data_IF_745431731888
#
_entry.id   IF_745431731888
#
_cell.length_a   1.000
_cell.length_b   1.000
_cell.length_c   1.000
_cell.angle_alpha   90.00
_cell.angle_beta   90.00
_cell.angle_gamma   90.00
#
_symmetry.space_group_name_H-M   'P 1'
#
loop_
_entity.id
_entity.type
_entity.pdbx_description
1 polymer ?
#
# COMPACT_ATOMS: atom_id res chain seq x y z
N UNK A 1 -13.84 0.77 0.42
CA UNK A 1 -13.39 1.36 1.73
C UNK A 1 -11.38 0.70 1.36
N UNK A 2 -11.36 -0.53 2.02
CA UNK A 2 -9.91 -0.81 2.17
C UNK A 2 -9.84 -2.84 1.82
N UNK A 3 -8.86 -2.98 1.15
CA UNK A 3 -8.84 -4.64 0.95
C UNK A 3 -7.69 -4.84 1.61
N UNK A 4 -7.47 -4.97 2.88
CA UNK A 4 -6.15 -6.05 3.43
C UNK A 4 -6.66 -7.52 2.96
N UNK A 5 -7.00 -8.37 2.82
CA UNK A 5 -6.89 -9.54 2.14
C UNK A 5 -5.70 -8.87 0.50
N UNK A 6 -6.42 -8.78 -0.28
CA UNK A 6 -5.62 -8.30 -1.20
C UNK A 6 -4.29 -7.82 -1.03
N UNK A 7 -4.25 -6.76 0.00
CA UNK A 7 -3.08 -6.13 0.25
C UNK A 7 -2.01 -7.01 0.22
N UNK A 8 -2.38 -7.99 1.41
CA UNK A 8 -1.81 -9.07 2.27
C UNK A 8 -0.89 -10.07 0.83
N UNK A 9 -2.13 -10.13 0.22
CA UNK A 9 -1.52 -11.46 -1.12
C UNK A 9 -0.74 -10.70 -1.55
N UNK A 10 -0.31 -9.62 -2.21
CA UNK A 10 0.70 -8.48 -2.96
C UNK A 10 1.52 -8.78 -2.57
N UNK A 11 1.53 -8.17 -1.00
CA UNK A 11 2.92 -8.25 -0.11
C UNK A 11 3.87 -9.87 -0.07
N UNK A 12 2.81 -10.67 0.30
CA UNK A 12 3.12 -12.21 0.33
C UNK A 12 3.63 -12.46 -1.33
N UNK A 13 3.25 -12.37 -2.51
CA UNK A 13 4.00 -12.27 -3.48
C UNK A 13 5.07 -11.49 -3.78
N UNK A 14 5.15 -10.36 -3.66
CA UNK A 14 6.36 -10.07 -3.59
C UNK A 14 7.29 -10.40 -2.63
N UNK A 15 7.43 -10.36 -1.46
CA UNK A 15 8.39 -11.23 -0.62
C UNK A 15 8.94 -12.73 -1.19
N UNK A 16 7.87 -13.35 -1.91
CA UNK A 16 8.02 -14.79 -2.24
C UNK A 16 9.11 -14.60 -4.21
N UNK A 17 9.29 -13.73 -4.06
CA UNK A 17 10.22 -12.78 -5.02
C UNK A 17 9.04 -13.62 -6.63
N UNK A 18 7.78 -13.04 -6.72
CA UNK A 18 6.65 -13.03 -7.81
C UNK A 18 5.77 -11.85 -7.96
N UNK A 19 6.14 -11.32 -9.65
CA UNK A 19 5.43 -10.28 -10.12
C UNK A 19 3.82 -10.24 -9.20
N UNK A 20 3.41 -9.17 -8.85
CA UNK A 20 2.36 -9.22 -8.26
C UNK A 20 1.53 -7.86 -9.31
N UNK A 21 -0.18 -7.87 -9.27
CA UNK A 21 -0.90 -6.62 -10.24
C UNK A 21 -1.42 -5.94 -9.07
N UNK A 22 -1.51 -4.77 -8.89
CA UNK A 22 -2.21 -4.37 -7.90
C UNK A 22 -2.99 -3.20 -8.88
N UNK A 23 -4.34 -3.22 -8.27
CA UNK A 23 -5.29 -2.37 -9.21
C UNK A 23 -5.36 -1.07 -8.83
N UNK A 24 -5.29 -0.27 -10.28
CA UNK A 24 -5.12 1.11 -9.99
C UNK A 24 -6.36 1.74 -9.58
N UNK A 25 -6.09 3.01 -8.92
CA UNK A 25 -7.68 3.86 -8.38
C UNK A 25 -7.39 4.86 -8.64
N UNK A 26 -8.78 5.28 -9.39
CA UNK A 26 -8.60 7.14 -9.93
C UNK A 26 -9.38 7.43 -8.85
N UNK A 27 -8.48 8.83 -8.89
CA UNK A 27 -8.49 9.79 -7.60
C UNK A 27 -10.11 10.63 -8.02
N UNK A 28 -10.15 10.88 -9.07
CA UNK A 28 -11.66 11.77 -10.07
C UNK A 28 -12.55 10.99 -9.10
N UNK A 29 -12.98 9.87 -9.91
CA UNK A 29 -14.11 9.08 -9.78
C UNK A 29 -14.47 8.21 -8.22
N UNK A 30 -13.31 8.00 -7.58
CA UNK A 30 -13.39 7.66 -6.34
C UNK A 30 -13.35 5.69 -5.81
N UNK A 31 -12.96 5.53 -7.42
CA UNK A 31 -13.12 4.24 -7.55
C UNK A 31 -11.71 3.74 -8.38
N UNK A 32 -11.56 1.76 -7.91
CA UNK A 32 -11.09 0.96 -8.73
C UNK A 32 -11.42 1.29 -10.24
N UNK A 33 -10.51 1.42 -11.50
CA UNK A 33 -10.60 1.29 -12.56
C UNK A 33 -10.32 -0.12 -12.85
N UNK A 34 -11.71 -0.63 -13.62
CA UNK A 34 -11.85 -2.19 -14.21
C UNK A 34 -11.09 -2.62 -14.92
N UNK A 35 -10.15 -3.55 -14.70
CA UNK A 35 -9.29 -4.22 -15.62
C UNK A 35 -7.98 -3.84 -16.10
N UNK A 36 -7.61 -2.53 -14.51
CA UNK A 36 -6.33 -1.82 -14.67
C UNK A 36 -5.56 -2.26 -13.82
N UNK A 37 -4.52 -2.87 -14.17
CA UNK A 37 -3.35 -2.98 -13.05
C UNK A 37 -2.01 -2.05 -13.31
N UNK A 38 -1.33 -2.03 -12.64
CA UNK A 38 -0.15 -1.97 -12.11
C UNK A 38 0.62 -3.43 -11.44
N UNK A 39 1.59 -3.34 -12.70
CA UNK A 39 2.22 -4.44 -12.58
C UNK A 39 3.64 -4.34 -12.04
N UNK A 40 3.93 -4.96 -10.53
CA UNK A 40 4.95 -5.00 -9.71
C UNK A 40 5.77 -5.98 -10.28
N UNK A 41 7.51 -6.04 -10.50
CA UNK A 41 8.10 -7.16 -10.18
C UNK A 41 9.08 -7.31 -9.44
N UNK A 42 9.38 -8.64 -9.23
CA UNK A 42 10.90 -8.63 -8.20
C UNK A 42 11.81 -7.82 -8.04
N UNK A 43 11.75 -7.11 -6.88
CA UNK A 43 12.43 -5.85 -6.58
C UNK A 43 13.41 -6.27 -5.23
N UNK A 44 14.47 -5.58 -4.90
CA UNK A 44 15.22 -5.79 -3.97
C UNK A 44 14.48 -5.20 -2.45
N UNK A 45 14.14 -4.00 -3.07
CA UNK A 45 13.69 -3.16 -1.58
C UNK A 45 12.53 -2.68 -2.57
N UNK A 46 11.32 -2.96 -1.91
CA UNK A 46 10.01 -2.27 -2.02
C UNK A 46 9.40 -1.22 -0.65
N UNK A 47 9.15 -0.24 -1.29
CA UNK A 47 8.43 0.51 -0.36
C UNK A 47 6.59 1.14 -0.24
N UNK A 48 6.20 0.79 0.78
CA UNK A 48 5.20 0.39 1.02
C UNK A 48 4.59 1.99 1.89
N UNK A 49 3.79 2.76 1.45
CA UNK A 49 3.39 3.92 1.47
C UNK A 49 1.93 4.19 1.69
N UNK A 50 1.21 4.66 2.86
CA UNK A 50 -0.64 5.18 3.16
C UNK A 50 -0.52 5.32 4.40
N UNK A 51 -1.98 5.84 4.49
CA UNK A 51 -2.22 5.86 5.88
C UNK A 51 -2.78 4.50 6.85
N UNK A 52 -2.87 3.35 6.22
CA UNK A 52 -3.39 2.59 7.45
C UNK A 52 -2.09 1.04 7.05
N UNK A 53 -1.03 1.41 6.87
CA UNK A 53 -0.08 0.32 6.38
C UNK A 53 0.23 -0.18 8.07
N UNK A 54 0.28 -0.15 8.66
CA UNK A 54 0.29 -0.82 9.94
C UNK A 54 -0.93 -1.17 10.65
N UNK A 55 -1.84 -0.80 10.02
CA UNK A 55 -3.24 -1.02 11.45
C UNK A 55 -3.58 -2.31 11.42
N UNK A 56 -2.95 -3.27 10.28
CA UNK A 56 -3.51 -5.01 10.51
C UNK A 56 -2.19 -5.58 10.91
N UNK A 57 -2.34 -6.35 11.59
CA UNK A 57 -1.06 -6.94 12.13
C UNK A 57 -0.16 -8.25 11.69
N UNK A 58 -1.31 -8.83 10.53
CA UNK A 58 -0.94 -9.47 9.33
C UNK A 58 0.42 -8.94 8.49
N UNK A 59 -0.38 -7.62 8.35
CA UNK A 59 0.47 -6.83 7.31
C UNK A 59 1.87 -6.48 8.06
N UNK A 60 1.76 -5.79 8.89
CA UNK A 60 2.38 -4.73 9.55
C UNK A 60 4.07 -5.23 10.03
N UNK A 61 3.45 -7.30 10.57
CA UNK A 61 4.55 -7.76 10.49
C UNK A 61 5.39 -8.25 9.23
N UNK A 62 5.07 -8.20 8.10
CA UNK A 62 5.94 -8.11 7.67
C UNK A 62 7.03 -7.29 6.92
N UNK A 63 6.65 -6.38 7.42
CA UNK A 63 7.92 -5.06 6.97
C UNK A 63 9.09 -5.39 7.73
N UNK A 64 10.43 -5.29 6.92
CA UNK A 64 11.63 -5.30 8.06
C UNK A 64 12.15 -4.05 8.12
N UNK A 65 11.60 -3.03 7.73
CA UNK A 65 11.65 -1.71 8.35
C UNK A 65 10.23 -0.66 8.36
N UNK A 66 9.69 0.12 9.42
CA UNK A 66 8.78 0.73 9.45
C UNK A 66 8.89 1.75 10.18
N UNK A 67 8.56 2.82 8.97
CA UNK A 67 8.48 4.51 9.37
C UNK A 67 7.06 5.08 9.68
N UNK A 68 7.15 5.88 10.33
CA UNK A 68 5.81 6.58 10.89
C UNK A 68 5.86 7.97 10.90
N UNK A 69 5.54 9.31 10.12
CA UNK A 69 5.91 10.47 9.95
C UNK A 69 4.77 10.95 11.08
N UNK A 70 5.19 11.42 12.09
CA UNK A 70 4.20 12.30 13.03
C UNK A 70 4.32 13.48 12.64
N UNK A 71 3.15 14.32 12.56
CA UNK A 71 3.00 15.75 12.56
C UNK A 71 1.80 16.42 13.24
N UNK A 72 1.78 17.51 13.60
CA UNK A 72 0.68 18.46 14.55
C UNK A 72 -0.62 18.39 13.04
N UNK A 73 -1.38 18.88 13.83
CA UNK A 73 -2.95 18.22 13.03
C UNK A 73 -2.97 19.39 12.22
N UNK A 74 -2.86 20.78 13.02
CA UNK A 74 -2.67 22.14 12.13
C UNK A 74 -1.63 22.15 10.87
N UNK A 75 -0.83 21.22 10.83
CA UNK A 75 0.22 21.17 10.04
C UNK A 75 -0.29 20.22 8.59
N UNK A 76 -0.77 19.29 8.99
CA UNK A 76 -1.32 18.13 8.15
C UNK A 76 -2.79 19.09 7.26
N UNK A 77 -3.84 19.51 8.00
CA UNK A 77 -4.75 20.37 7.92
C UNK A 77 -4.11 21.67 6.37
N UNK A 78 -3.37 22.17 6.76
CA UNK A 78 -2.51 23.36 5.89
C UNK A 78 -2.29 22.70 4.96
N UNK A 79 -1.79 21.49 4.74
CA UNK A 79 -0.93 21.00 3.30
C UNK A 79 -2.49 19.76 2.17
N UNK A 80 -3.00 20.16 3.36
CA UNK A 80 -4.40 19.59 2.04
C UNK A 80 -5.26 20.54 1.40
#
# INVERSE_FOLDING_TARGET
AFDFNLMENCLQSILSGKETKIPKYDFFLNQRIENEYLTVLPSDVVIVEGILVFYMSSIYKLFDLKLFVDTDADTRLSRR
#
